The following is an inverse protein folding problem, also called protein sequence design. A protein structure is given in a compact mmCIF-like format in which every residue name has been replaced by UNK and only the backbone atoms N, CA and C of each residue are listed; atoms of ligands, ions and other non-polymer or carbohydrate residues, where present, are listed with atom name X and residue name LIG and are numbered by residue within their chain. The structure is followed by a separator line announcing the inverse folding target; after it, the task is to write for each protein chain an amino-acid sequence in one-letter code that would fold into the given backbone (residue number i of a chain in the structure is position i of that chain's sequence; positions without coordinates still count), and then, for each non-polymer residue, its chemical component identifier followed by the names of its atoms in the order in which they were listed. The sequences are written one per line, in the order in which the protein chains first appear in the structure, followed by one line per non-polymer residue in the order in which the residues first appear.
data_IF_793451811904
#
_entry.id   IF_793451811904
#
_cell.length_a   1.000
_cell.length_b   1.000
_cell.length_c   1.000
_cell.angle_alpha   90.00
_cell.angle_beta   90.00
_cell.angle_gamma   90.00
#
_symmetry.space_group_name_H-M   'P 1'
#
loop_
_entity.id
_entity.type
_entity.pdbx_description
1 polymer ?
#
# COMPACT_ATOMS: atom_id res chain seq x y z
N UNK A 1 -2.74 -21.74 -72.57
CA UNK A 1 -3.53 -21.21 -72.88
C UNK A 1 -4.33 -20.71 -71.50
N UNK A 2 -4.34 -20.07 -70.77
CA UNK A 2 -4.36 -18.32 -70.92
C UNK A 2 -3.31 -17.53 -69.56
N UNK A 3 -2.57 -16.96 -70.09
CA UNK A 3 -1.99 -15.87 -69.57
C UNK A 3 -2.60 -14.99 -68.81
N UNK A 4 -2.34 -14.30 -67.65
CA UNK A 4 -2.42 -13.00 -67.43
C UNK A 4 -1.77 -12.78 -65.72
N UNK A 5 -0.58 -12.05 -65.41
CA UNK A 5 -0.21 -10.41 -65.77
C UNK A 5 -0.07 -10.21 -64.57
N UNK A 6 0.62 -9.77 -64.38
CA UNK A 6 1.56 -9.04 -62.98
C UNK A 6 1.03 -7.77 -63.24
N UNK A 7 1.05 -7.44 -62.06
CA UNK A 7 1.32 -5.80 -61.25
C UNK A 7 1.47 -5.38 -59.83
N UNK A 8 3.13 -5.05 -59.59
CA UNK A 8 3.68 -4.27 -59.34
C UNK A 8 3.36 -2.72 -58.67
N UNK A 9 3.03 -2.75 -57.64
CA UNK A 9 3.12 -0.98 -57.20
C UNK A 9 3.54 -0.79 -55.78
N UNK A 10 4.55 0.16 -55.39
CA UNK A 10 5.59 0.39 -54.28
C UNK A 10 4.96 1.42 -53.28
N UNK A 11 5.07 1.74 -52.59
CA UNK A 11 5.63 3.32 -51.79
C UNK A 11 4.85 3.72 -51.03
N UNK A 12 4.52 4.81 -50.23
CA UNK A 12 5.92 5.66 -49.19
C UNK A 12 5.35 6.21 -48.20
N UNK A 13 6.29 6.34 -47.17
CA UNK A 13 6.27 6.60 -45.92
C UNK A 13 5.97 8.49 -45.34
N UNK A 14 5.27 8.66 -44.52
CA UNK A 14 5.52 9.79 -43.80
C UNK A 14 4.68 9.40 -42.35
N UNK A 15 5.56 9.96 -41.51
CA UNK A 15 6.74 11.18 -40.50
C UNK A 15 5.39 11.94 -39.91
N UNK A 16 5.62 11.74 -38.57
CA UNK A 16 5.84 13.18 -37.12
C UNK A 16 4.75 13.69 -37.15
N UNK A 17 5.00 14.07 -36.06
CA UNK A 17 4.75 14.91 -34.85
C UNK A 17 3.36 15.14 -34.26
N UNK A 18 2.98 15.73 -33.08
CA UNK A 18 3.73 16.35 -31.62
C UNK A 18 3.62 15.71 -30.29
N UNK A 19 4.93 15.47 -29.73
CA UNK A 19 4.86 15.92 -28.39
C UNK A 19 4.55 17.57 -27.87
N UNK A 20 3.13 16.94 -27.25
CA UNK A 20 2.88 18.15 -25.91
C UNK A 20 3.11 18.04 -24.66
N UNK A 21 4.53 18.49 -24.20
CA UNK A 21 5.05 18.57 -22.71
C UNK A 21 3.96 20.08 -22.22
N UNK A 22 2.95 19.74 -21.22
CA UNK A 22 2.48 20.50 -20.27
C UNK A 22 2.82 20.32 -18.75
N UNK A 23 3.84 21.78 -18.69
CA UNK A 23 4.34 22.11 -17.25
C UNK A 23 3.00 21.95 -15.74
N UNK A 24 3.49 22.38 -14.73
CA UNK A 24 3.06 22.94 -13.63
C UNK A 24 1.66 22.74 -13.08
N UNK A 25 1.53 21.97 -11.99
CA UNK A 25 1.75 22.52 -10.90
C UNK A 25 2.21 21.76 -9.64
N UNK A 26 3.07 21.71 -9.07
CA UNK A 26 3.18 21.30 -7.72
C UNK A 26 2.33 21.48 -6.68
N UNK A 27 1.64 21.39 -5.99
CA UNK A 27 1.04 21.59 -4.72
C UNK A 27 2.36 20.61 -3.33
N UNK A 28 3.20 20.93 -2.72
CA UNK A 28 3.06 20.42 -1.47
C UNK A 28 2.41 19.61 -0.27
N UNK A 29 1.99 18.42 -0.25
CA UNK A 29 2.10 17.62 0.91
C UNK A 29 3.23 17.29 1.31
N UNK A 30 3.22 18.15 2.53
CA UNK A 30 4.30 17.38 3.68
C UNK A 30 4.42 16.18 4.28
N UNK A 31 4.78 14.91 3.61
CA UNK A 31 4.69 13.55 4.18
C UNK A 31 5.33 13.22 5.48
N UNK A 32 4.51 13.00 6.71
CA UNK A 32 5.10 12.42 8.34
C UNK A 32 6.66 11.97 7.40
N UNK A 33 7.95 12.14 8.12
CA UNK A 33 8.62 11.26 8.52
C UNK A 33 10.22 11.28 7.23
N UNK A 34 9.70 11.90 6.01
CA UNK A 34 10.54 11.72 4.61
C UNK A 34 12.11 13.23 5.29
N UNK A 35 12.72 12.64 5.14
CA UNK A 35 13.98 13.36 4.91
C UNK A 35 14.11 13.97 3.40
N UNK A 36 14.57 15.41 3.71
CA UNK A 36 14.34 15.96 2.70
C UNK A 36 15.36 15.67 1.35
N UNK A 37 14.97 15.13 0.41
CA UNK A 37 15.80 15.63 -0.69
C UNK A 37 17.00 14.79 -0.75
N UNK A 38 17.65 13.66 -0.37
CA UNK A 38 18.38 12.67 -1.25
C UNK A 38 18.01 11.71 -1.90
N UNK A 39 18.91 11.46 -3.27
CA UNK A 39 18.66 10.16 -3.68
C UNK A 39 18.76 8.78 -2.78
N UNK A 40 17.89 7.68 -3.08
CA UNK A 40 17.77 6.48 -2.14
C UNK A 40 19.14 6.39 -2.00
N UNK A 41 20.05 5.77 -0.76
CA UNK A 41 21.59 5.52 -0.59
C UNK A 41 21.64 4.00 -0.21
N UNK A 42 20.22 3.20 0.16
CA UNK A 42 20.16 2.23 0.03
C UNK A 42 18.63 1.31 -0.03
N UNK A 43 18.89 -0.19 -0.57
CA UNK A 43 17.85 -0.33 -0.80
C UNK A 43 17.45 -1.96 0.26
N UNK A 44 16.22 -2.27 0.10
CA UNK A 44 15.62 -2.92 1.33
C UNK A 44 14.83 -4.02 0.43
N UNK A 45 14.90 -5.28 1.07
CA UNK A 45 14.15 -6.06 0.44
C UNK A 45 13.76 -7.91 1.75
N UNK A 46 12.64 -7.12 2.48
CA UNK A 46 12.21 -7.20 3.52
C UNK A 46 11.78 -8.84 3.34
N UNK A 47 11.53 -9.46 2.38
CA UNK A 47 10.89 -10.99 2.33
C UNK A 47 12.30 -11.68 1.42
N UNK A 48 13.12 -11.15 1.04
CA UNK A 48 14.49 -11.69 0.13
C UNK A 48 14.43 -11.24 -1.03
N UNK A 49 15.61 -11.37 -1.67
CA UNK A 49 15.93 -10.88 -2.81
C UNK A 49 14.91 -11.36 -4.15
N UNK A 50 14.02 -12.63 -4.27
CA UNK A 50 13.54 -12.78 -5.40
C UNK A 50 11.55 -12.52 -5.22
N UNK A 51 11.98 -11.93 -4.22
CA UNK A 51 10.56 -11.20 -4.26
C UNK A 51 10.09 -10.18 -4.62
N UNK A 52 9.21 -9.46 -5.68
CA UNK A 52 8.80 -8.24 -6.51
C UNK A 52 7.89 -7.67 -4.97
N UNK A 53 8.27 -6.38 -4.63
CA UNK A 53 7.53 -5.45 -3.80
C UNK A 53 6.39 -4.92 -4.54
N UNK A 54 5.12 -5.10 -4.20
CA UNK A 54 4.00 -4.64 -4.41
C UNK A 54 3.39 -3.33 -3.91
N UNK A 55 2.77 -1.84 -4.20
CA UNK A 55 2.49 -1.13 -3.52
C UNK A 55 0.68 -1.48 -2.79
N UNK A 56 0.16 -0.04 -2.38
CA UNK A 56 -1.27 -0.30 -2.55
C UNK A 56 -1.70 -0.23 -3.79
N UNK A 57 -1.36 1.01 -4.22
CA UNK A 57 -1.79 1.23 -5.93
C UNK A 57 -1.64 -0.19 -6.93
N UNK A 58 -1.08 -1.56 -6.60
CA UNK A 58 -0.50 -2.75 -7.52
C UNK A 58 0.54 -2.60 -8.20
N UNK A 59 1.19 -1.03 -7.68
CA UNK A 59 2.64 -1.13 -8.67
C UNK A 59 3.95 -1.65 -7.86
N UNK A 60 4.79 -2.41 -8.74
CA UNK A 60 6.35 -2.86 -8.52
C UNK A 60 7.10 -1.67 -7.52
N UNK A 61 7.24 -1.49 -6.75
CA UNK A 61 8.19 -0.33 -5.85
C UNK A 61 9.61 -1.22 -5.55
N UNK A 62 10.32 -0.28 -5.36
CA UNK A 62 11.41 -0.73 -4.32
C UNK A 62 11.78 0.08 -2.99
N UNK A 63 11.90 -0.89 -2.25
CA UNK A 63 11.55 0.03 -0.55
C UNK A 63 13.25 0.10 -0.38
N UNK A 64 13.29 1.57 0.17
CA UNK A 64 14.84 2.39 0.30
C UNK A 64 14.87 3.28 1.72
N UNK A 65 15.78 3.81 1.83
CA UNK A 65 16.23 4.11 3.37
C UNK A 65 15.46 5.58 3.51
N UNK A 66 14.52 5.83 2.10
CA UNK A 66 13.32 7.14 2.93
C UNK A 66 11.82 6.22 2.76
N UNK A 67 11.99 5.48 2.98
CA UNK A 67 10.33 4.36 2.84
C UNK A 67 10.94 4.28 5.04
N UNK A 68 9.15 4.48 5.21
CA UNK A 68 9.06 4.32 6.76
C UNK A 68 9.66 2.45 7.30
N UNK A 69 9.89 2.67 8.58
CA UNK A 69 10.81 1.51 9.34
C UNK A 69 10.37 0.63 8.73
N UNK A 70 9.06 0.24 8.94
CA UNK A 70 8.60 -0.93 8.85
C UNK A 70 8.87 -1.57 7.64
N UNK A 71 8.63 -1.06 6.88
CA UNK A 71 8.84 -1.33 5.32
C UNK A 71 10.60 -1.85 4.93
N UNK A 72 11.51 -1.75 5.91
CA UNK A 72 12.68 -1.86 5.38
C UNK A 72 13.17 -2.98 6.58
N UNK A 73 12.60 -3.51 7.37
CA UNK A 73 12.59 -4.46 8.37
C UNK A 73 12.58 -5.80 7.89
N UNK A 74 13.87 -6.52 8.05
CA UNK A 74 13.85 -8.04 7.43
C UNK A 74 12.74 -8.56 7.89
N UNK A 75 11.47 -9.36 7.27
CA UNK A 75 10.91 -10.19 8.16
C UNK A 75 11.41 -11.63 8.39
N UNK A 76 10.61 -11.68 9.87
CA UNK A 76 11.33 -12.74 10.59
C UNK A 76 10.45 -14.28 10.46
N UNK A 77 9.16 -14.26 9.37
CA UNK A 77 7.70 -14.51 9.44
C UNK A 77 7.66 -15.01 8.06
N UNK A 78 7.78 -16.55 7.65
CA UNK A 78 7.88 -16.73 5.84
C UNK A 78 6.17 -16.88 5.55
N UNK A 79 5.42 -16.54 6.74
CA UNK A 79 3.88 -16.29 6.35
C UNK A 79 3.69 -14.81 6.11
N UNK A 80 4.56 -14.08 7.12
CA UNK A 80 3.99 -12.68 6.46
C UNK A 80 4.00 -12.28 4.86
N UNK A 81 3.03 -11.60 4.15
CA UNK A 81 2.98 -11.67 3.17
C UNK A 81 2.61 -9.72 2.76
N UNK A 82 2.06 -8.88 3.54
CA UNK A 82 1.65 -7.61 4.14
C UNK A 82 1.95 -7.17 5.15
N UNK A 83 2.67 -5.75 4.60
CA UNK A 83 2.47 -4.95 5.58
C UNK A 83 1.74 -3.06 5.63
N UNK A 84 1.45 -3.46 6.29
CA UNK A 84 0.13 -2.25 6.58
C UNK A 84 0.80 -1.17 7.44
N UNK A 85 0.99 0.24 7.14
CA UNK A 85 0.91 1.88 7.76
C UNK A 85 -0.49 2.16 7.68
N UNK A 86 -1.18 2.18 9.30
CA UNK A 86 -2.17 3.28 9.00
C UNK A 86 -2.17 4.56 9.82
N UNK A 87 -2.58 5.59 9.12
CA UNK A 87 -2.59 6.73 10.20
C UNK A 87 -4.06 7.10 9.80
N UNK A 88 -4.31 8.49 10.41
CA UNK A 88 -5.39 9.28 9.82
C UNK A 88 -5.07 10.47 8.68
N UNK A 89 -3.31 9.99 7.96
CA UNK A 89 -3.04 11.10 7.30
C UNK A 89 -2.75 10.18 6.05
N UNK A 90 -2.58 8.53 6.32
CA UNK A 90 -1.98 7.95 5.20
C UNK A 90 -2.45 6.54 5.44
N UNK A 91 -2.43 5.86 4.55
CA UNK A 91 -2.89 4.50 4.41
C UNK A 91 -1.44 3.96 3.19
N UNK A 92 -0.67 3.24 3.55
CA UNK A 92 0.52 2.41 2.88
C UNK A 92 0.41 1.00 3.00
N UNK A 93 0.73 0.30 2.27
CA UNK A 93 0.53 -1.14 1.72
C UNK A 93 2.18 -1.71 1.11
N UNK A 94 2.69 -2.82 1.91
CA UNK A 94 3.58 -3.28 0.86
C UNK A 94 3.52 -4.63 0.62
N UNK A 95 3.29 -5.31 -0.34
CA UNK A 95 3.11 -6.74 -0.66
C UNK A 95 4.48 -6.87 -0.40
N UNK A 96 5.11 -7.77 0.67
CA UNK A 96 6.53 -8.15 0.53
C UNK A 96 6.43 -9.63 -0.11
N UNK A 97 5.84 -10.48 -0.04
CA UNK A 97 5.83 -12.30 -0.57
C UNK A 97 4.71 -12.61 -1.83
N UNK A 98 5.14 -13.29 -2.30
CA UNK A 98 3.68 -14.33 -2.97
C UNK A 98 3.48 -13.53 -4.39
N UNK A 99 4.06 -12.28 -4.66
CA UNK A 99 4.19 -11.55 -5.76
C UNK A 99 3.56 -11.94 -7.36
N UNK A 100 4.65 -12.84 -7.39
CA UNK A 100 4.35 -13.73 -8.50
C UNK A 100 3.00 -14.81 -8.43
N UNK A 101 2.73 -14.90 -7.20
CA UNK A 101 1.22 -15.90 -7.20
C UNK A 101 0.11 -15.39 -7.05
N UNK A 102 -0.05 -14.34 -6.10
CA UNK A 102 -0.98 -13.71 -5.40
C UNK A 102 -0.78 -12.42 -5.43
N UNK A 103 -1.79 -11.24 -6.50
CA UNK A 103 -2.01 -9.92 -5.72
C UNK A 103 -3.14 -9.27 -4.79
N UNK A 104 -2.79 -8.33 -4.60
CA UNK A 104 -3.65 -7.75 -3.70
C UNK A 104 -4.73 -6.54 -4.79
N UNK A 105 -6.30 -6.85 -5.08
CA UNK A 105 -6.35 -5.73 -5.60
C UNK A 105 -6.41 -4.17 -5.47
N UNK A 106 -6.07 -3.10 -6.08
CA UNK A 106 -5.94 -1.80 -5.16
C UNK A 106 -7.67 -1.40 -5.03
N UNK A 107 -7.84 -0.98 -3.41
CA UNK A 107 -9.08 -0.77 -3.53
C UNK A 107 -9.06 0.86 -2.35
N UNK A 108 -8.73 2.28 -3.05
CA UNK A 108 -8.47 3.89 -2.86
C UNK A 108 -9.65 3.97 -1.65
N UNK A 109 -10.87 3.61 -2.46
CA UNK A 109 -12.32 3.84 -1.56
C UNK A 109 -12.46 3.24 -0.21
N UNK A 110 -12.01 1.74 0.38
CA UNK A 110 -11.68 1.43 0.97
C UNK A 110 -11.28 1.57 2.40
N UNK A 111 -9.61 1.66 1.38
CA UNK A 111 -8.61 2.43 2.20
C UNK A 111 -8.51 4.42 2.75
N UNK A 112 -9.41 4.90 1.61
CA UNK A 112 -9.62 5.64 2.73
C UNK A 112 -10.59 6.09 3.74
N UNK A 113 -11.73 5.31 3.72
CA UNK A 113 -12.77 4.65 4.93
C UNK A 113 -11.75 3.96 6.14
N UNK A 114 -11.07 3.49 6.07
CA UNK A 114 -10.18 3.15 7.32
C UNK A 114 -9.35 4.16 7.78
N UNK A 115 -9.05 4.89 7.23
CA UNK A 115 -7.99 6.26 7.69
C UNK A 115 -9.47 7.52 8.25
N UNK A 116 -10.57 6.96 7.59
CA UNK A 116 -11.71 8.08 8.29
C UNK A 116 -11.78 7.33 10.05
N UNK A 117 -11.91 5.92 9.98
CA UNK A 117 -11.95 5.25 10.83
C UNK A 117 -11.23 5.43 11.90
N UNK A 118 -9.74 5.12 11.66
CA UNK A 118 -8.46 5.80 12.44
C UNK A 118 -8.12 7.27 13.12
N UNK A 119 -9.01 8.32 11.80
CA UNK A 119 -9.05 9.65 12.46
C UNK A 119 -9.73 10.14 14.05
N UNK A 120 -10.81 8.88 14.37
CA UNK A 120 -11.68 8.98 15.66
C UNK A 120 -10.65 8.90 16.96
N UNK A 121 -9.66 8.39 16.90
CA UNK A 121 -8.57 7.76 17.74
C UNK A 121 -7.57 9.23 18.08
N UNK A 122 -7.30 10.28 17.06
CA UNK A 122 -6.34 10.85 17.30
C UNK A 122 -6.41 12.02 18.32
N UNK A 123 -6.93 11.69 19.45
CA UNK A 123 -6.91 12.03 20.39
C UNK A 123 -5.57 12.10 21.24
N UNK A 124 -4.32 11.07 20.94
CA UNK A 124 -3.19 11.30 21.81
C UNK A 124 -2.30 10.92 20.21
N UNK A 125 -0.98 10.88 20.77
CA UNK A 125 0.08 10.22 19.71
C UNK A 125 0.34 9.04 20.11
N UNK A 126 0.21 7.68 19.61
CA UNK A 126 0.48 6.52 19.84
C UNK A 126 0.93 5.50 18.84
N UNK A 127 1.80 4.48 19.01
CA UNK A 127 2.04 3.39 17.64
C UNK A 127 1.51 2.61 18.23
N UNK A 128 1.17 1.73 17.47
CA UNK A 128 0.64 0.32 18.12
C UNK A 128 0.42 -0.61 16.90
N UNK A 129 0.70 -1.79 16.63
CA UNK A 129 0.53 -2.78 15.76
C UNK A 129 -0.06 -3.95 16.22
N UNK A 130 -0.80 -4.77 15.04
CA UNK A 130 -1.36 -6.16 15.33
C UNK A 130 -0.69 -7.14 13.92
N UNK A 131 -0.94 -8.42 14.62
CA UNK A 131 -0.76 -9.47 13.64
C UNK A 131 -1.99 -10.14 13.24
N UNK A 132 -2.92 -10.27 11.69
CA UNK A 132 -4.13 -10.73 11.66
C UNK A 132 -3.24 -11.86 10.61
N UNK A 133 -4.20 -12.90 10.46
CA UNK A 133 -4.05 -14.45 9.41
C UNK A 133 -5.00 -14.38 8.65
N UNK A 134 -4.72 -14.18 7.45
CA UNK A 134 -6.08 -14.08 6.72
C UNK A 134 -6.23 -15.53 5.96
N UNK A 135 -6.74 -16.16 5.70
CA UNK A 135 -7.04 -17.83 5.16
C UNK A 135 -8.05 -17.28 3.30
N UNK A 136 -7.66 -18.06 2.71
CA UNK A 136 -8.15 -18.14 1.66
C UNK A 136 -8.89 -19.59 1.57
N UNK A 137 -10.00 -19.25 0.33
CA UNK A 137 -10.72 -19.99 -0.41
C UNK A 137 -9.66 -21.11 -0.93
N UNK A 138 -9.32 -22.58 -0.74
CA UNK A 138 -8.57 -23.49 -1.35
C UNK A 138 -9.19 -23.54 -2.74
N UNK A 139 -10.27 -23.29 -3.16
CA UNK A 139 -10.64 -23.58 -4.76
C UNK A 139 -10.35 -22.26 -5.10
N UNK A 140 -11.24 -21.22 -4.61
CA UNK A 140 -11.19 -20.07 -5.87
C UNK A 140 -10.22 -18.57 -5.10
N UNK A 141 -9.43 -19.03 -3.98
CA UNK A 141 -8.71 -18.23 -3.94
C UNK A 141 -9.50 -16.73 -2.89
N UNK A 142 -10.53 -16.91 -2.95
CA UNK A 142 -11.70 -15.72 -2.26
C UNK A 142 -11.43 -15.55 -0.74
N UNK A 143 -11.35 -14.45 -0.18
CA UNK A 143 -10.98 -14.17 1.74
C UNK A 143 -12.22 -15.79 2.29
N UNK A 144 -11.59 -16.31 2.71
CA UNK A 144 -13.03 -16.95 3.69
C UNK A 144 -12.79 -16.48 5.13
N UNK A 145 -11.23 -16.17 5.64
CA UNK A 145 -11.58 -16.05 7.41
C UNK A 145 -10.13 -15.15 7.50
N UNK A 146 -10.70 -14.09 8.46
CA UNK A 146 -9.62 -13.59 9.27
C UNK A 146 -9.23 -13.69 10.65
N UNK A 147 -8.58 -13.99 11.03
CA UNK A 147 -8.68 -14.19 12.68
C UNK A 147 -6.94 -13.12 12.88
N UNK A 148 -7.04 -13.17 14.25
CA UNK A 148 -6.12 -12.21 14.97
C UNK A 148 -4.99 -13.40 14.93
N UNK A 149 -3.81 -13.45 15.18
CA UNK A 149 -2.07 -13.87 15.32
C UNK A 149 -2.25 -13.92 16.75
N UNK A 150 -0.69 -14.05 17.24
CA UNK A 150 0.29 -13.62 18.18
C UNK A 150 -0.20 -12.50 19.22
N UNK A 151 -0.38 -11.17 18.22
CA UNK A 151 -0.24 -9.91 18.62
C UNK A 151 -1.05 -8.78 18.15
N UNK A 152 -2.14 -8.77 19.16
CA UNK A 152 -3.42 -7.69 18.70
C UNK A 152 -3.13 -6.72 19.32
N UNK A 153 -3.34 -5.19 18.79
CA UNK A 153 -3.91 -3.98 19.07
C UNK A 153 -4.07 -3.54 20.79
N UNK A 154 -3.51 -2.58 21.38
CA UNK A 154 -3.39 -2.70 23.38
C UNK A 154 -5.17 -2.08 22.77
N UNK A 155 -5.76 -1.46 21.94
CA UNK A 155 -6.96 -0.48 21.60
C UNK A 155 -8.09 -1.21 20.77
N UNK A 156 -8.41 -1.85 22.40
CA UNK A 156 -9.47 -3.22 21.29
C UNK A 156 -10.40 -2.61 19.99
N UNK A 157 -10.86 -1.28 19.98
CA UNK A 157 -11.46 -1.16 18.61
C UNK A 157 -10.59 -0.74 17.54
N UNK A 158 -9.16 -0.67 17.78
CA UNK A 158 -8.10 -0.30 16.47
C UNK A 158 -7.99 -1.86 15.99
N UNK A 159 -8.00 -2.82 17.03
CA UNK A 159 -8.27 -4.27 16.61
C UNK A 159 -9.30 -4.62 15.57
N UNK A 160 -10.43 -3.97 15.99
CA UNK A 160 -11.42 -4.50 15.25
C UNK A 160 -11.28 -3.92 14.00
N UNK A 161 -10.77 -2.53 13.68
CA UNK A 161 -10.56 -1.81 12.55
C UNK A 161 -9.70 -2.23 11.57
N UNK A 162 -8.79 -3.13 12.30
CA UNK A 162 -7.77 -3.19 11.15
C UNK A 162 -8.04 -5.16 10.86
N UNK A 163 -9.14 -5.78 12.06
CA UNK A 163 -9.66 -6.79 11.10
C UNK A 163 -10.91 -6.64 9.67
N UNK A 164 -11.35 -5.89 10.40
CA UNK A 164 -12.36 -4.94 9.18
C UNK A 164 -11.41 -4.87 8.14
N UNK A 165 -10.53 -4.02 7.82
CA UNK A 165 -9.87 -3.50 7.08
C UNK A 165 -9.04 -5.08 5.92
N UNK A 166 -8.55 -5.94 6.55
CA UNK A 166 -8.31 -7.38 5.84
C UNK A 166 -9.53 -8.04 5.05
N UNK A 167 -10.60 -8.18 6.00
CA UNK A 167 -11.96 -8.55 5.16
C UNK A 167 -12.05 -8.07 4.06
N UNK A 168 -12.17 -7.05 3.47
CA UNK A 168 -12.83 -6.03 2.59
C UNK A 168 -12.05 -6.62 1.61
N UNK A 169 -10.35 -6.98 1.38
CA UNK A 169 -9.64 -7.24 0.50
C UNK A 169 -9.89 -8.31 -0.54
N UNK A 170 -9.36 -8.13 -1.76
CA UNK A 170 -9.53 -8.90 -2.90
C UNK A 170 -8.48 -9.32 -3.23
N UNK A 171 -8.07 -10.22 -3.98
CA UNK A 171 -7.37 -10.99 -4.60
C UNK A 171 -7.41 -11.34 -6.32
N UNK A 172 -6.19 -11.56 -6.70
CA UNK A 172 -6.03 -11.89 -8.44
C UNK A 172 -5.24 -13.09 -7.64
N UNK A 173 -5.34 -14.01 -8.57
CA UNK A 173 -4.25 -15.04 -8.64
C UNK A 173 -3.92 -15.74 -9.90
N UNK A 174 -2.40 -15.63 -10.15
CA UNK A 174 -2.26 -16.13 -11.25
C UNK A 174 -2.58 -17.51 -11.72
N UNK A 175 -3.11 -18.71 -10.69
CA UNK A 175 -3.35 -20.34 -11.40
C UNK A 175 -4.85 -19.83 -10.84
N UNK A 176 -5.62 -20.95 -11.64
CA UNK A 176 -6.70 -21.32 -11.19
C UNK A 176 -7.02 -22.05 -10.08
N UNK A 177 -6.45 -22.47 -9.49
CA UNK A 177 -6.55 -23.10 -8.06
C UNK A 177 -5.07 -21.66 -7.17
N UNK A 178 -5.27 -21.85 -6.30
CA UNK A 178 -4.81 -20.33 -5.20
C UNK A 178 -3.68 -21.34 -4.92
N UNK A 179 -2.30 -20.71 -4.86
CA UNK A 179 -1.05 -21.61 -4.15
C UNK A 179 -0.89 -21.01 -2.74
N UNK A 180 -1.32 -19.83 -3.05
CA UNK A 180 -1.65 -19.40 -1.25
C UNK A 180 -2.86 -19.56 -0.60
N UNK A 181 -2.96 -20.21 0.68
CA UNK A 181 -3.77 -20.71 1.03
C UNK A 181 -4.19 -19.95 2.35
N UNK A 182 -2.93 -19.22 2.85
CA UNK A 182 -3.08 -18.41 4.06
C UNK A 182 -1.64 -17.34 4.30
N UNK A 183 -1.97 -16.12 4.50
CA UNK A 183 -0.86 -15.17 5.17
C UNK A 183 -1.13 -14.32 5.92
N UNK A 184 -0.13 -13.59 6.49
CA UNK A 184 0.25 -12.77 7.58
C UNK A 184 0.02 -11.04 6.64
N UNK A 185 -0.61 -10.53 7.86
CA UNK A 185 -0.39 -9.35 7.37
C UNK A 185 0.11 -8.58 8.87
N UNK A 186 1.08 -7.82 9.07
CA UNK A 186 1.43 -7.24 10.43
C UNK A 186 0.86 -5.25 9.89
N UNK A 187 0.02 -5.26 10.71
CA UNK A 187 -0.29 -3.50 10.54
C UNK A 187 0.34 -2.43 11.67
N UNK A 188 1.19 -2.00 11.55
CA UNK A 188 1.39 -0.93 12.10
C UNK A 188 0.37 0.49 12.22
N UNK A 189 0.04 0.81 13.24
CA UNK A 189 -0.87 2.24 13.42
C UNK A 189 -0.02 3.03 14.56
N UNK A 190 -0.50 4.37 13.38
CA UNK A 190 0.25 5.76 14.04
C UNK A 190 -1.01 6.73 14.56
N UNK A 191 -1.55 7.07 15.38
CA UNK A 191 -2.23 7.91 15.82
C UNK A 191 -1.74 9.31 16.09
N UNK A 192 -1.89 10.17 15.65
CA UNK A 192 -1.56 11.23 16.15
C UNK A 192 -2.03 12.71 16.81
N UNK A 193 -1.90 13.01 17.63
CA UNK A 193 -2.84 13.90 18.43
C UNK A 193 -2.98 15.20 17.78
N UNK A 194 -4.13 15.45 17.25
CA UNK A 194 -4.64 16.23 16.37
C UNK A 194 -5.53 17.61 17.30
N UNK A 195 -4.49 18.65 17.74
CA UNK A 195 -5.10 19.22 18.81
C UNK A 195 -6.58 19.93 18.13
N UNK A 196 -7.39 20.35 19.24
CA UNK A 196 -8.76 20.74 18.80
C UNK A 196 -8.77 22.21 18.46
N UNK A 197 -9.56 22.82 17.54
CA UNK A 197 -9.62 24.20 17.02
C UNK A 197 -9.48 25.28 18.35
N UNK A 198 -10.32 24.96 19.33
CA UNK A 198 -10.10 25.42 20.52
C UNK A 198 -9.06 25.29 21.46
N UNK A 199 -8.86 24.32 21.30
CA UNK A 199 -7.14 24.55 22.31
C UNK A 199 -5.78 25.16 21.75
N UNK A 200 -5.62 24.89 20.29
CA UNK A 200 -5.28 25.92 19.71
C UNK A 200 -5.45 27.61 19.82
N UNK A 201 -6.67 27.66 19.66
CA UNK A 201 -6.68 29.28 19.98
C UNK A 201 -7.13 29.61 21.35
N UNK A 202 -7.32 29.07 22.43
CA UNK A 202 -6.34 29.05 23.74
C UNK A 202 -5.17 29.68 24.01
N UNK A 203 -4.17 28.79 23.28
CA UNK A 203 -2.54 28.64 23.52
C UNK A 203 -1.99 29.81 22.61
N UNK A 204 -3.10 30.47 21.11
CA UNK A 204 -2.44 31.74 20.74
C UNK A 204 -3.07 32.83 21.29
N UNK A 205 -4.03 32.86 22.29
CA UNK A 205 -4.58 33.68 23.32
C UNK A 205 -3.70 33.97 24.76
N UNK A 206 -3.31 33.09 24.90
CA UNK A 206 -2.25 33.35 26.13
C UNK A 206 -0.69 33.15 25.96
N UNK A 207 -0.73 33.11 24.76
CA UNK A 207 1.19 34.07 23.87
C UNK A 207 0.93 35.23 23.63
N UNK A 208 -0.57 35.90 23.62
CA UNK A 208 -0.43 37.14 22.86
C UNK A 208 -0.63 38.38 24.33
N UNK A 209 -0.41 37.89 25.17
CA UNK A 209 -0.50 39.19 26.30
C UNK A 209 0.80 38.74 27.19
#
# INVERSE_FOLDING_TARGET
MNRNVIFFLVMLSFVSCATSAENTTSSNEEILGSNPGGAPTQYFQPAGEKEKIIDENGKEVQISDIDPEPFREKSTNGMEAFRVIMSSDSYLVRQIRHSSTMRRKPDNGGDKLMMEEISKFDKLSFVDDGLVIVKLNSKTGKLENVNFHKRIPKIADLAKIIQNDATRWAFEHKNEEPDVKSFLVTYYIVLKKKASKEEVKGMLKEKAK
#
